data_IF_137647062604
#
_entry.id   IF_137647062604
#
_cell.length_a   1.000
_cell.length_b   1.000
_cell.length_c   1.000
_cell.angle_alpha   90.00
_cell.angle_beta   90.00
_cell.angle_gamma   90.00
#
_symmetry.space_group_name_H-M   'P 1'
#
loop_
_entity.id
_entity.type
_entity.pdbx_description
1 polymer ?
#
# COMPACT_ATOMS: atom_id res chain seq x y z
N UNK A 1 -16.75 -21.06 11.51
CA UNK A 1 -16.18 -19.63 10.74
C UNK A 1 -14.94 -20.07 9.95
N UNK A 2 -14.71 -19.37 8.83
CA UNK A 2 -13.75 -19.94 7.59
C UNK A 2 -12.87 -18.56 7.97
N UNK A 3 -12.77 -17.61 8.88
CA UNK A 3 -11.82 -16.17 8.34
C UNK A 3 -11.69 -15.91 10.09
N UNK A 4 -11.66 -16.68 11.02
CA UNK A 4 -12.08 -16.12 12.50
C UNK A 4 -10.84 -15.23 12.79
N UNK A 5 -11.27 -13.69 13.43
CA UNK A 5 -10.19 -12.43 13.84
C UNK A 5 -10.60 -12.72 15.53
N UNK A 6 -9.35 -12.54 16.00
CA UNK A 6 -9.25 -12.10 17.49
C UNK A 6 -9.76 -11.12 17.78
N UNK A 7 -10.43 -10.97 18.81
CA UNK A 7 -10.98 -9.44 19.33
C UNK A 7 -10.73 -9.36 20.53
N UNK A 8 -9.95 -8.96 21.28
CA UNK A 8 -9.84 -8.74 22.82
C UNK A 8 -11.55 -7.94 23.44
N UNK A 9 -11.50 -8.04 24.94
CA UNK A 9 -12.08 -7.43 25.26
C UNK A 9 -12.02 -5.79 25.32
N UNK A 10 -11.35 -5.29 25.46
CA UNK A 10 -10.88 -4.19 25.50
C UNK A 10 -11.06 -3.48 23.79
N UNK A 11 -11.12 -4.00 22.97
CA UNK A 11 -11.98 -3.57 21.57
C UNK A 11 -12.93 -3.64 21.58
N UNK A 12 -13.54 -5.00 21.68
CA UNK A 12 -15.11 -4.92 22.26
C UNK A 12 -15.60 -3.52 22.94
N UNK A 13 -14.97 -3.10 23.86
CA UNK A 13 -15.52 -2.13 25.14
C UNK A 13 -15.41 -0.79 24.26
N UNK A 14 -14.35 -0.73 23.16
CA UNK A 14 -13.78 0.82 22.55
C UNK A 14 -14.91 0.89 21.54
N UNK A 15 -15.73 -0.36 20.63
CA UNK A 15 -16.48 -0.50 19.53
C UNK A 15 -17.61 -0.21 20.27
N UNK A 16 -18.40 -0.66 21.62
CA UNK A 16 -19.39 -0.30 22.33
C UNK A 16 -20.01 1.04 22.48
N UNK A 17 -18.66 1.31 23.40
CA UNK A 17 -18.77 2.77 23.86
C UNK A 17 -18.39 4.08 23.21
N UNK A 18 -17.61 3.64 21.90
CA UNK A 18 -17.49 4.84 21.37
C UNK A 18 -17.57 4.81 19.60
N UNK A 19 -17.59 3.65 18.91
CA UNK A 19 -17.35 3.47 17.70
C UNK A 19 -18.62 3.22 17.10
N UNK A 20 -19.14 2.30 18.14
CA UNK A 20 -20.63 2.16 17.44
C UNK A 20 -22.21 3.05 17.58
N UNK A 21 -22.07 4.06 18.66
CA UNK A 21 -22.60 5.18 19.21
C UNK A 21 -22.64 6.33 18.16
N UNK A 22 -20.96 6.26 17.67
CA UNK A 22 -20.77 7.55 16.81
C UNK A 22 -21.43 7.38 15.26
N UNK A 23 -20.95 5.84 14.82
CA UNK A 23 -21.43 5.37 13.05
C UNK A 23 -22.59 5.18 12.64
N UNK A 24 -23.70 4.68 14.20
CA UNK A 24 -25.02 4.25 13.87
C UNK A 24 -26.09 5.60 13.12
N UNK A 25 -26.25 4.87 11.82
CA UNK A 25 -26.93 6.26 10.79
C UNK A 25 -26.42 6.46 10.09
N UNK A 26 -24.82 6.67 9.94
CA UNK A 26 -24.09 7.07 9.30
C UNK A 26 -22.64 6.53 8.18
N UNK A 27 -23.29 5.16 8.16
CA UNK A 27 -22.44 4.04 7.76
C UNK A 27 -23.01 4.08 6.50
N UNK A 28 -21.71 4.05 5.03
CA UNK A 28 -22.14 3.59 4.02
C UNK A 28 -23.14 2.54 3.55
N UNK A 29 -23.29 1.36 4.39
CA UNK A 29 -24.10 0.22 4.36
C UNK A 29 -25.27 1.27 4.58
N UNK A 30 -25.87 1.24 5.40
CA UNK A 30 -27.02 1.92 5.83
C UNK A 30 -27.44 2.89 4.64
N UNK A 31 -26.47 3.52 4.44
CA UNK A 31 -27.38 4.64 2.96
C UNK A 31 -27.65 4.08 2.07
N UNK A 32 -26.63 3.22 1.66
CA UNK A 32 -27.18 2.33 0.61
C UNK A 32 -28.45 1.50 0.54
N UNK A 33 -28.42 0.65 1.68
CA UNK A 33 -29.50 0.07 2.00
C UNK A 33 -30.50 0.59 2.02
N UNK A 34 -30.36 1.84 2.78
CA UNK A 34 -32.06 2.60 2.89
C UNK A 34 -32.43 3.16 1.34
N UNK A 35 -31.23 3.31 0.22
CA UNK A 35 -31.65 3.95 -0.59
C UNK A 35 -32.53 3.34 -2.02
N UNK A 36 -31.99 1.80 -1.89
CA UNK A 36 -32.53 0.58 -2.50
C UNK A 36 -34.37 0.30 -2.28
N UNK A 37 -34.47 -0.15 -3.50
CA UNK A 37 -36.41 -0.49 -3.43
C UNK A 37 -36.29 -1.75 -3.30
N UNK A 38 -37.67 -2.19 -2.95
CA UNK A 38 -38.32 -3.35 -2.67
C UNK A 38 -37.54 -4.86 -3.22
N UNK A 39 -37.61 -4.77 -4.80
CA UNK A 39 -37.71 -5.49 -6.03
C UNK A 39 -35.74 -5.93 -5.75
N UNK A 40 -34.39 -4.76 -4.85
CA UNK A 40 -33.43 -5.15 -4.90
C UNK A 40 -33.38 -5.71 -3.99
N UNK A 41 -34.16 -5.88 -2.83
CA UNK A 41 -33.73 -6.03 -1.44
C UNK A 41 -34.55 -7.40 -1.92
N UNK A 42 -35.24 -7.88 -2.44
CA UNK A 42 -35.90 -9.26 -2.87
C UNK A 42 -34.58 -10.00 -3.28
N UNK A 43 -34.31 -9.44 -4.23
CA UNK A 43 -33.28 -10.04 -5.39
C UNK A 43 -31.72 -10.32 -4.31
N UNK A 44 -31.26 -9.36 -3.89
CA UNK A 44 -30.15 -9.57 -3.07
C UNK A 44 -30.67 -10.66 -1.85
N UNK A 45 -31.14 -10.39 -1.07
CA UNK A 45 -31.79 -11.83 0.03
C UNK A 45 -32.23 -13.30 -0.78
N UNK A 46 -32.55 -13.24 -1.85
CA UNK A 46 -32.57 -14.14 -2.77
C UNK A 46 -31.54 -15.18 -2.96
N UNK A 47 -30.19 -14.41 -3.31
CA UNK A 47 -29.56 -14.59 -3.54
C UNK A 47 -28.89 -14.42 -5.38
N UNK A 48 -29.63 -13.79 -5.97
CA UNK A 48 -29.81 -13.32 -7.32
C UNK A 48 -27.94 -12.84 -7.90
N UNK A 49 -28.07 -11.43 -6.64
CA UNK A 49 -26.64 -10.86 -7.26
C UNK A 49 -25.72 -10.57 -5.59
N UNK A 50 -25.18 -9.49 -5.69
CA UNK A 50 -24.01 -9.66 -4.04
C UNK A 50 -23.74 -7.82 -4.38
N UNK A 51 -23.90 -7.27 -3.21
CA UNK A 51 -23.27 -5.80 -3.29
C UNK A 51 -21.82 -6.07 -2.85
N UNK A 52 -20.99 -5.53 -3.42
CA UNK A 52 -19.56 -5.36 -3.35
C UNK A 52 -19.38 -4.22 -2.63
N UNK A 53 -20.38 -3.26 -2.45
CA UNK A 53 -19.79 -2.11 -1.51
C UNK A 53 -20.33 -2.30 -0.41
N UNK A 54 -21.27 -2.84 0.22
CA UNK A 54 -21.90 -3.22 1.05
C UNK A 54 -20.97 -2.98 2.67
N UNK A 55 -19.76 -3.75 2.85
CA UNK A 55 -19.04 -3.36 3.44
C UNK A 55 -17.53 -3.37 3.27
N UNK A 56 -17.16 -3.09 1.85
CA UNK A 56 -15.95 -2.08 1.94
C UNK A 56 -15.57 -0.96 0.78
N UNK A 57 -15.12 -0.40 0.55
CA UNK A 57 -14.92 0.89 -0.28
C UNK A 57 -14.85 0.08 -2.14
N UNK A 58 -15.14 1.01 -2.99
CA UNK A 58 -14.42 0.81 -4.39
C UNK A 58 -13.28 0.67 -3.93
N UNK A 59 -12.30 0.02 -4.91
CA UNK A 59 -10.95 -0.20 -5.08
C UNK A 59 -10.81 -0.66 -6.37
N UNK A 60 -9.78 -1.59 -6.39
CA UNK A 60 -9.64 -2.53 -7.57
C UNK A 60 -8.95 -1.52 -8.24
N UNK A 61 -8.10 -0.90 -7.86
CA UNK A 61 -6.89 0.15 -8.54
C UNK A 61 -5.27 -0.69 -8.58
N UNK A 62 -4.95 -0.43 -9.67
CA UNK A 62 -3.70 -0.82 -9.65
C UNK A 62 -2.89 0.62 -9.60
N UNK A 63 -1.79 1.08 -8.80
CA UNK A 63 -0.89 1.99 -8.61
C UNK A 63 -0.06 2.43 -10.49
N UNK A 64 -0.18 3.56 -10.63
CA UNK A 64 1.10 4.24 -12.01
C UNK A 64 2.36 4.07 -11.30
N UNK A 65 2.93 4.75 -12.55
CA UNK A 65 4.18 4.72 -11.91
C UNK A 65 4.97 6.02 -11.16
N UNK A 66 4.07 7.10 -11.24
CA UNK A 66 4.28 8.40 -10.81
C UNK A 66 4.67 8.54 -9.02
N UNK A 67 4.72 7.68 -8.57
CA UNK A 67 5.83 7.08 -7.05
C UNK A 67 6.77 7.03 -6.84
N UNK A 68 7.37 6.59 -8.21
CA UNK A 68 8.87 6.09 -8.40
C UNK A 68 9.53 7.79 -9.42
N UNK A 69 8.84 8.60 -9.23
CA UNK A 69 9.32 9.40 -9.99
C UNK A 69 9.29 11.01 -9.48
N UNK A 70 8.59 10.73 -8.67
CA UNK A 70 8.09 12.06 -7.47
C UNK A 70 7.30 11.96 -5.99
N UNK A 71 8.02 12.75 -5.79
CA UNK A 71 7.72 12.38 -3.73
C UNK A 71 6.53 13.06 -3.60
N UNK A 72 5.72 13.02 -2.34
CA UNK A 72 4.62 13.51 -1.82
C UNK A 72 4.99 14.96 -2.03
N UNK A 73 6.10 15.70 -1.57
CA UNK A 73 6.36 17.06 -1.65
C UNK A 73 6.25 17.64 -3.18
N UNK A 74 6.32 16.75 -4.24
CA UNK A 74 6.26 17.20 -5.87
C UNK A 74 4.51 17.00 -6.16
N UNK A 75 3.97 16.39 -5.34
CA UNK A 75 2.53 15.89 -5.78
C UNK A 75 1.61 17.55 -5.08
N UNK A 76 2.49 17.77 -3.98
CA UNK A 76 1.50 19.12 -3.17
C UNK A 76 2.07 20.44 -4.05
N UNK A 77 3.39 20.17 -4.79
CA UNK A 77 3.74 21.42 -5.50
C UNK A 77 2.69 21.36 -6.73
N UNK A 78 2.56 20.29 -7.22
CA UNK A 78 1.33 20.48 -8.39
C UNK A 78 0.40 20.52 -8.28
N UNK A 79 -0.70 20.05 -6.74
CA UNK A 79 -1.54 20.57 -6.19
C UNK A 79 -1.50 22.16 -6.19
N UNK A 80 -0.78 22.53 -5.40
CA UNK A 80 -0.89 24.07 -5.35
C UNK A 80 -0.88 24.57 -6.90
N UNK A 81 -0.24 24.48 -7.86
CA UNK A 81 -0.20 25.38 -9.23
C UNK A 81 -1.24 25.16 -9.82
N UNK A 82 -2.18 23.49 -9.73
CA UNK A 82 -3.60 23.83 -10.63
C UNK A 82 -4.83 24.21 -9.38
N UNK A 83 -4.50 24.61 -8.00
CA UNK A 83 -5.48 25.07 -7.38
C UNK A 83 -5.47 26.80 -7.69
N UNK A 84 -4.08 27.09 -7.71
CA UNK A 84 -3.89 28.53 -8.55
C UNK A 84 -4.34 29.04 -9.03
N UNK A 85 -4.84 27.84 -10.28
CA UNK A 85 -5.52 28.23 -11.78
C UNK A 85 -6.62 28.14 -11.94
N UNK A 86 -7.55 27.66 -11.05
CA UNK A 86 -9.09 27.61 -10.74
C UNK A 86 -9.67 28.74 -11.04
N UNK A 87 -10.82 29.25 -11.60
CA UNK A 87 -11.39 30.04 -12.27
C UNK A 87 -12.76 30.04 -11.85
N UNK A 88 -12.67 31.22 -10.53
CA UNK A 88 -13.81 30.82 -9.80
C UNK A 88 -14.95 31.84 -10.07
N UNK A 89 -14.84 32.43 -11.34
CA UNK A 89 -15.87 33.44 -12.31
C UNK A 89 -16.22 33.00 -13.05
N UNK A 90 -16.47 31.65 -13.60
CA UNK A 90 -16.66 31.16 -14.93
C UNK A 90 -16.88 29.74 -14.55
N UNK A 91 -16.03 28.57 -13.81
CA UNK A 91 -16.31 27.29 -13.46
C UNK A 91 -16.90 27.48 -12.66
N UNK A 92 -18.04 26.76 -12.71
CA UNK A 92 -19.01 26.42 -11.66
C UNK A 92 -18.63 25.21 -10.63
N UNK A 93 -17.90 24.72 -10.98
CA UNK A 93 -17.23 23.36 -9.93
C UNK A 93 -15.89 23.99 -9.40
N UNK A 94 -15.65 25.10 -9.63
CA UNK A 94 -13.92 26.05 -8.66
C UNK A 94 -14.18 25.54 -7.96
N UNK A 95 -15.02 25.67 -6.53
CA UNK A 95 -15.01 25.70 -5.41
C UNK A 95 -14.86 24.13 -5.14
N UNK A 96 -16.07 23.45 -5.33
CA UNK A 96 -15.36 21.50 -5.31
C UNK A 96 -14.17 20.89 -5.56
N UNK A 97 -13.25 21.64 -6.90
CA UNK A 97 -11.97 21.48 -7.45
C UNK A 97 -11.23 21.87 -5.87
N UNK A 98 -11.16 23.31 -5.29
CA UNK A 98 -10.79 24.03 -4.58
C UNK A 98 -10.90 22.90 -2.89
N UNK A 99 -12.29 22.41 -2.78
CA UNK A 99 -12.40 21.42 -1.75
C UNK A 99 -10.95 19.68 -1.97
N UNK A 100 -11.15 19.64 -3.19
CA UNK A 100 -10.47 18.37 -3.56
C UNK A 100 -9.17 18.05 -3.17
N UNK A 101 -8.77 19.41 -4.11
CA UNK A 101 -6.77 19.94 -3.81
C UNK A 101 -6.41 19.93 -2.20
N UNK A 102 -7.37 20.91 -1.63
CA UNK A 102 -7.48 21.09 -0.14
C UNK A 102 -7.07 19.46 0.43
N UNK A 103 -8.26 18.50 0.16
CA UNK A 103 -8.05 17.07 1.00
C UNK A 103 -7.04 16.46 0.29
N UNK A 104 -6.23 16.26 -0.75
CA UNK A 104 -4.89 15.91 -1.20
C UNK A 104 -4.12 16.39 -1.06
N UNK A 105 -4.01 17.77 -0.42
CA UNK A 105 -2.73 18.31 -0.21
C UNK A 105 -2.53 18.25 1.27
N UNK A 106 -3.74 17.87 2.36
CA UNK A 106 -3.46 17.19 3.45
C UNK A 106 -3.41 15.86 3.68
N UNK A 107 -3.72 15.09 2.36
CA UNK A 107 -3.30 13.72 2.52
C UNK A 107 -2.25 13.26 2.20
N UNK A 108 -1.24 13.88 1.54
CA UNK A 108 -0.06 13.94 1.12
C UNK A 108 1.01 14.62 2.51
N UNK A 109 0.59 15.41 3.32
CA UNK A 109 1.20 15.57 5.00
C UNK A 109 0.89 14.13 5.39
N UNK A 110 0.07 14.05 5.78
CA UNK A 110 -0.14 12.68 6.34
C UNK A 110 0.32 11.62 5.86
N UNK A 111 1.00 11.34 5.04
CA UNK A 111 1.65 10.24 4.38
C UNK A 111 3.49 10.91 4.82
N UNK A 112 3.66 11.68 4.79
CA UNK A 112 5.10 12.21 4.70
C UNK A 112 5.03 12.06 6.45
N UNK A 113 4.08 12.87 7.46
CA UNK A 113 4.32 12.23 8.94
C UNK A 113 4.40 10.83 9.20
N UNK A 114 3.23 9.94 8.71
CA UNK A 114 3.63 8.57 8.75
C UNK A 114 4.90 7.74 8.35
N UNK A 115 5.67 8.20 7.44
CA UNK A 115 7.03 8.12 7.18
C UNK A 115 7.81 8.31 8.28
N UNK A 116 7.89 10.13 8.68
CA UNK A 116 8.87 10.43 9.41
C UNK A 116 8.30 10.17 10.74
N UNK A 117 7.29 9.51 11.31
CA UNK A 117 7.40 8.40 12.31
C UNK A 117 8.04 7.58 12.60
N UNK A 118 7.97 6.70 11.72
CA UNK A 118 8.56 5.33 11.35
C UNK A 118 10.60 5.64 11.04
N UNK A 119 10.64 6.67 10.73
CA UNK A 119 12.25 7.05 10.96
C UNK A 119 12.83 7.65 12.08
N UNK A 120 11.76 7.87 13.13
CA UNK A 120 12.19 8.32 14.61
C UNK A 120 12.11 7.08 15.57
N UNK A 121 11.23 6.59 15.12
CA UNK A 121 10.84 5.58 16.06
C UNK A 121 12.14 4.26 15.57
N UNK A 122 12.68 4.30 14.39
CA UNK A 122 13.96 3.68 14.11
C UNK A 122 14.90 4.32 15.11
N UNK A 123 15.68 5.51 14.30
CA UNK A 123 16.29 6.00 15.25
C UNK A 123 16.55 6.06 17.27
N UNK A 124 15.09 6.16 17.37
CA UNK A 124 14.97 5.40 18.88
C UNK A 124 15.36 4.05 19.20
N UNK A 125 15.08 3.63 18.09
CA UNK A 125 15.77 1.79 18.56
C UNK A 125 17.10 1.75 18.37
N UNK A 126 18.06 2.42 17.81
CA UNK A 126 19.02 2.48 17.71
C UNK A 126 19.89 2.62 18.90
N UNK A 127 19.02 3.07 19.62
CA UNK A 127 20.17 3.73 20.94
C UNK A 127 20.38 2.57 21.93
N UNK A 128 19.13 1.80 21.76
CA UNK A 128 19.47 0.15 22.25
C UNK A 128 19.58 -0.78 21.97
N UNK A 129 20.17 -0.58 20.49
CA UNK A 129 20.35 -2.29 20.11
C UNK A 129 21.81 -2.23 20.20
N UNK A 130 22.43 -3.32 20.19
CA UNK A 130 23.58 -4.03 20.79
C UNK A 130 24.31 -4.96 19.56
N UNK A 131 23.63 -5.47 18.92
CA UNK A 131 24.20 -6.33 17.65
C UNK A 131 24.11 -5.16 16.41
N UNK A 132 25.62 -4.97 16.01
CA UNK A 132 26.17 -4.23 15.22
C UNK A 132 25.25 -4.34 13.64
N UNK A 133 25.40 -5.12 13.44
CA UNK A 133 24.45 -5.80 12.49
C UNK A 133 23.10 -4.92 12.07
N UNK A 134 21.94 -5.58 13.21
CA UNK A 134 20.53 -5.05 13.49
C UNK A 134 20.87 -3.55 13.58
N UNK A 135 21.69 -3.14 14.09
CA UNK A 135 21.78 -1.08 14.64
C UNK A 135 21.81 -0.71 13.00
N UNK A 136 23.20 -1.39 12.37
CA UNK A 136 23.20 -0.59 10.59
C UNK A 136 21.83 -0.93 10.15
N UNK A 137 21.04 -1.64 9.88
CA UNK A 137 19.46 -1.90 10.05
C UNK A 137 18.65 -1.31 10.20
N UNK A 138 18.47 -0.41 11.57
CA UNK A 138 17.78 0.40 12.21
C UNK A 138 18.14 1.70 11.34
N UNK A 139 19.42 1.79 11.25
CA UNK A 139 20.46 3.47 10.46
C UNK A 139 19.81 3.66 9.26
N UNK A 140 20.01 2.40 8.70
CA UNK A 140 19.44 2.68 7.02
C UNK A 140 18.01 2.92 7.14
N UNK A 141 17.10 2.02 7.96
CA UNK A 141 15.96 2.06 7.62
C UNK A 141 15.31 3.76 8.13
N UNK A 142 16.38 4.07 9.19
CA UNK A 142 15.42 5.45 9.59
C UNK A 142 15.90 6.69 8.33
N UNK A 143 17.61 6.46 7.84
CA UNK A 143 17.50 7.23 6.43
C UNK A 143 16.54 6.95 5.35
N UNK A 144 16.17 5.70 4.75
CA UNK A 144 14.96 5.46 4.10
C UNK A 144 13.99 6.17 4.24
N UNK A 145 13.03 6.26 5.32
CA UNK A 145 11.74 6.78 6.08
C UNK A 145 12.33 8.25 6.14
N UNK A 146 13.25 8.60 6.38
CA UNK A 146 13.59 10.68 6.17
C UNK A 146 13.22 10.92 5.16
N UNK A 147 13.67 10.07 4.02
CA UNK A 147 13.82 10.47 2.55
C UNK A 147 12.06 10.69 2.10
N UNK A 148 11.98 9.08 1.40
CA UNK A 148 10.60 8.69 1.21
C UNK A 148 9.49 8.21 1.89
N UNK A 149 8.15 8.72 1.61
CA UNK A 149 7.96 8.99 0.39
C UNK A 149 7.82 10.88 -0.02
N UNK A 150 8.76 11.98 1.20
CA UNK A 150 8.35 12.99 0.81
C UNK A 150 8.71 13.77 -0.36
N UNK A 151 9.92 13.24 -0.68
CA UNK A 151 10.83 13.31 -1.92
C UNK A 151 10.88 11.45 -2.87
N UNK A 152 11.33 11.58 -3.72
CA UNK A 152 11.26 10.57 -4.95
C UNK A 152 12.48 9.65 -4.62
N UNK A 153 12.13 8.16 -4.90
CA UNK A 153 12.85 7.62 -4.38
C UNK A 153 14.74 7.57 -5.32
N UNK A 154 15.85 7.24 -4.39
CA UNK A 154 17.12 7.50 -5.05
C UNK A 154 17.74 5.79 -5.40
N UNK A 155 17.14 5.25 -4.72
CA UNK A 155 17.68 3.77 -4.81
C UNK A 155 16.70 2.91 -4.76
N UNK A 156 16.92 1.22 -4.78
CA UNK A 156 15.66 0.33 -4.98
C UNK A 156 15.29 -0.05 -3.69
N UNK A 157 15.37 0.29 -2.67
CA UNK A 157 15.32 0.06 -1.40
C UNK A 157 13.97 1.29 -1.13
N UNK A 158 14.84 2.14 -1.82
CA UNK A 158 13.77 3.54 -1.43
C UNK A 158 12.41 3.37 -2.28
N UNK A 159 12.58 3.02 -3.69
CA UNK A 159 11.45 2.58 -4.61
C UNK A 159 10.33 1.46 -3.60
N UNK A 160 11.07 0.96 -2.94
CA UNK A 160 10.14 -0.43 -2.32
C UNK A 160 9.41 0.44 -0.84
N UNK A 161 10.06 0.79 -0.43
CA UNK A 161 9.95 1.27 0.82
C UNK A 161 8.34 2.21 0.73
N UNK A 162 8.79 3.32 -0.39
CA UNK A 162 7.73 4.52 -1.35
C UNK A 162 6.38 3.79 -1.54
N UNK A 163 6.67 2.81 -2.27
CA UNK A 163 5.63 1.89 -2.85
C UNK A 163 4.94 1.39 -1.23
N UNK A 164 5.40 0.73 -0.46
CA UNK A 164 5.12 0.05 1.15
C UNK A 164 4.38 1.33 1.87
N UNK A 165 4.53 2.53 1.67
CA UNK A 165 4.45 3.59 2.22
C UNK A 165 2.86 4.28 1.97
N UNK A 166 2.89 4.11 0.76
CA UNK A 166 1.51 4.46 -0.53
C UNK A 166 0.72 3.39 -0.25
N UNK A 167 0.77 2.09 -0.45
CA UNK A 167 0.05 1.09 -0.03
C UNK A 167 -0.65 1.18 1.23
N UNK A 168 0.28 1.20 2.60
CA UNK A 168 -0.55 1.20 4.12
C UNK A 168 -1.58 2.57 3.91
N UNK A 169 -1.17 3.67 3.25
CA UNK A 169 -1.90 5.04 3.22
C UNK A 169 -3.39 4.84 2.64
N UNK A 170 -2.93 4.05 1.60
CA UNK A 170 -4.91 3.63 0.66
C UNK A 170 -5.42 2.65 1.46
N UNK A 171 -4.58 1.79 2.03
CA UNK A 171 -5.40 0.81 2.75
C UNK A 171 -6.17 0.90 4.06
N UNK A 172 -5.32 2.04 4.71
CA UNK A 172 -5.96 3.08 5.57
C UNK A 172 -6.77 4.16 5.55
N UNK A 173 -6.91 4.23 4.68
CA UNK A 173 -7.90 5.60 3.94
C UNK A 173 -8.81 4.88 4.22
N UNK A 174 -9.00 4.06 3.67
CA UNK A 174 -10.58 3.11 3.46
C UNK A 174 -10.16 1.68 3.20
N UNK A 175 -11.07 1.19 3.43
CA UNK A 175 -11.05 -0.64 2.96
C UNK A 175 -11.20 -0.89 1.67
N UNK A 176 -10.59 -0.64 0.95
CA UNK A 176 -10.85 -0.74 -0.60
C UNK A 176 -10.61 -2.23 -1.03
N UNK A 177 -11.99 -2.65 -2.23
CA UNK A 177 -11.42 -4.38 -2.69
C UNK A 177 -10.04 -4.36 -3.39
N UNK A 178 -9.29 -5.36 -3.25
CA UNK A 178 -8.19 -5.97 -3.96
C UNK A 178 -6.92 -5.23 -3.07
N UNK A 179 -6.99 -4.52 -1.87
CA UNK A 179 -5.83 -3.49 -0.91
C UNK A 179 -5.48 -2.10 -2.28
N UNK A 180 -4.36 -2.70 -2.25
CA UNK A 180 -3.73 -1.66 -3.69
C UNK A 180 -2.38 -2.81 -4.03
N UNK A 181 -2.74 -2.54 -5.22
CA UNK A 181 -2.12 -3.34 -6.36
C UNK A 181 -0.70 -2.86 -6.49
N UNK A 182 0.65 -3.30 -6.69
CA UNK A 182 1.64 -2.42 -7.03
C UNK A 182 1.88 -2.51 -8.70
N UNK A 183 1.46 -3.71 -9.60
CA UNK A 183 0.79 -3.61 -10.92
C UNK A 183 2.33 -4.25 -11.81
N UNK A 184 3.01 -3.20 -12.37
CA UNK A 184 4.27 -3.98 -13.01
C UNK A 184 5.44 -3.45 -12.49
N UNK A 185 5.50 -4.24 -10.86
CA UNK A 185 6.56 -4.02 -9.97
C UNK A 185 7.72 -4.39 -10.97
N UNK A 186 8.10 -5.35 -11.61
CA UNK A 186 9.68 -5.21 -12.30
C UNK A 186 9.79 -4.49 -13.23
N UNK A 187 8.88 -3.83 -13.63
CA UNK A 187 9.29 -2.69 -14.76
C UNK A 187 10.11 -1.32 -13.95
N UNK A 188 8.77 -1.15 -12.96
CA UNK A 188 8.77 0.02 -11.86
C UNK A 188 9.88 -0.52 -10.93
N UNK A 189 10.59 -1.13 -11.06
CA UNK A 189 11.97 -1.19 -9.85
C UNK A 189 12.90 -1.62 -10.99
N UNK A 190 12.98 -2.04 -12.19
CA UNK A 190 14.09 -2.44 -13.20
C UNK A 190 15.58 -0.91 -13.12
N UNK A 191 15.03 0.52 -13.31
CA UNK A 191 16.00 1.33 -13.36
C UNK A 191 16.36 1.45 -12.04
N UNK A 192 15.98 1.55 -11.04
CA UNK A 192 16.40 1.33 -9.65
C UNK A 192 17.58 0.37 -9.51
N UNK A 193 17.13 -0.67 -9.94
CA UNK A 193 18.28 -2.50 -10.06
C UNK A 193 19.42 -1.70 -10.79
N UNK A 194 19.17 -1.52 -12.46
CA UNK A 194 20.35 -1.46 -13.07
C UNK A 194 20.89 -0.31 -12.60
N UNK A 195 20.86 0.44 -11.96
CA UNK A 195 21.84 2.12 -10.83
C UNK A 195 22.09 1.21 -10.40
N UNK A 196 21.05 0.91 -9.02
CA UNK A 196 22.40 -0.03 -8.08
C UNK A 196 23.36 -0.83 -8.20
N UNK A 197 23.38 -1.66 -9.25
CA UNK A 197 24.67 -2.45 -9.94
C UNK A 197 25.54 -1.50 -10.21
N UNK A 198 25.47 -1.08 -11.28
CA UNK A 198 26.43 0.34 -11.39
C UNK A 198 27.14 0.99 -10.87
N UNK A 199 26.37 1.18 -9.77
CA UNK A 199 27.06 2.21 -8.47
C UNK A 199 27.61 1.47 -7.72
N UNK A 200 27.73 -0.20 -7.53
CA UNK A 200 27.75 -0.87 -6.62
C UNK A 200 27.01 -0.71 -5.13
N UNK A 201 25.90 -0.40 -5.19
CA UNK A 201 25.46 0.09 -3.95
C UNK A 201 23.97 -0.81 -3.26
N UNK A 202 24.31 -1.92 -5.11
CA UNK A 202 23.40 -2.97 -4.91
C UNK A 202 24.56 -4.30 -4.40
N UNK A 203 24.59 -4.64 -3.17
CA UNK A 203 25.71 -6.04 -2.81
C UNK A 203 25.04 -7.49 -3.00
N UNK A 204 26.01 -7.82 -2.90
CA UNK A 204 25.69 -9.60 -1.97
C UNK A 204 25.94 -9.26 -0.28
N UNK A 205 25.18 -10.11 0.17
CA UNK A 205 25.24 -10.33 1.14
C UNK A 205 25.32 -11.97 1.75
N UNK A 206 25.52 -12.59 2.90
CA UNK A 206 25.77 -13.81 3.16
C UNK A 206 24.20 -13.67 4.16
N UNK A 207 23.48 -14.59 3.96
CA UNK A 207 22.67 -15.06 5.36
C UNK A 207 22.93 -15.94 6.10
N UNK A 208 22.73 -16.01 7.19
CA UNK A 208 23.60 -16.59 8.38
C UNK A 208 22.74 -17.80 8.05
N UNK A 209 23.18 -18.81 7.91
CA UNK A 209 23.03 -20.28 7.82
C UNK A 209 21.74 -20.53 8.95
N UNK A 210 20.47 -21.46 8.32
CA UNK A 210 19.26 -21.86 9.45
C UNK A 210 20.08 -22.93 9.19
N UNK A 211 20.21 -24.01 10.60
CA UNK A 211 20.45 -25.07 10.88
C UNK A 211 19.98 -26.25 9.71
N UNK A 212 21.26 -26.91 9.12
CA UNK A 212 20.89 -27.42 7.78
C UNK A 212 21.05 -26.70 6.81
N UNK A 213 21.43 -25.58 6.22
CA UNK A 213 21.77 -25.01 5.38
C UNK A 213 22.44 -24.47 4.82
N UNK A 214 22.95 -24.41 3.56
CA UNK A 214 24.49 -23.97 3.28
C UNK A 214 24.42 -22.26 3.05
N UNK A 215 25.43 -22.20 3.50
CA UNK A 215 25.81 -20.11 3.43
C UNK A 215 25.40 -19.94 1.73
N UNK A 216 23.86 -18.68 1.86
CA UNK A 216 24.00 -18.96 0.21
C UNK A 216 23.93 -16.89 0.18
N UNK A 217 24.95 -16.95 -0.72
CA UNK A 217 25.11 -14.86 -1.10
C UNK A 217 23.86 -14.55 -1.99
N UNK A 218 23.34 -13.90 -1.28
CA UNK A 218 21.66 -13.26 -2.19
C UNK A 218 22.01 -12.13 -2.30
N UNK A 219 21.72 -11.72 -3.53
CA UNK A 219 21.92 -10.10 -4.15
C UNK A 219 20.61 -9.25 -2.89
N UNK A 220 21.39 -8.25 -2.32
CA UNK A 220 20.54 -7.76 -1.40
C UNK A 220 19.08 -6.99 -1.76
N UNK A 221 18.53 -6.87 -3.40
CA UNK A 221 17.58 -6.52 -4.43
C UNK A 221 16.21 -7.98 -4.05
N UNK A 222 17.11 -9.48 -3.91
CA UNK A 222 16.18 -10.06 -3.93
C UNK A 222 15.69 -10.22 -2.19
N UNK A 223 16.72 -10.00 -1.12
CA UNK A 223 16.48 -10.23 -0.08
C UNK A 223 15.18 -9.12 0.60
N UNK A 224 15.50 -7.83 -0.13
CA UNK A 224 14.60 -6.72 -0.11
C UNK A 224 13.24 -7.62 -0.82
N UNK A 225 13.14 -8.28 -1.65
CA UNK A 225 12.00 -8.47 -2.16
C UNK A 225 10.86 -9.73 -1.40
N UNK A 226 12.02 -10.61 -0.65
CA UNK A 226 11.75 -11.46 0.32
C UNK A 226 10.49 -10.79 1.38
N UNK A 227 11.35 -9.49 1.75
CA UNK A 227 10.96 -8.76 2.86
C UNK A 227 9.22 -8.08 2.41
N UNK A 228 9.55 -7.76 1.30
CA UNK A 228 8.56 -7.11 0.77
C UNK A 228 7.29 -8.08 0.78
N UNK A 229 7.03 -9.13 0.37
CA UNK A 229 6.69 -10.34 -0.19
C UNK A 229 6.06 -11.11 1.78
N UNK A 230 6.51 -10.72 2.73
CA UNK A 230 6.43 -10.92 3.91
C UNK A 230 5.62 -9.91 4.54
N UNK A 231 5.67 -8.79 3.88
CA UNK A 231 4.89 -7.28 4.19
C UNK A 231 3.74 -7.53 3.78
N UNK A 232 3.40 -7.78 2.73
CA UNK A 232 1.91 -7.89 2.14
C UNK A 232 1.43 -9.36 3.04
N UNK A 233 2.10 -11.11 3.50
CA UNK A 233 1.08 -11.67 4.14
C UNK A 233 0.72 -11.23 5.60
N UNK A 234 1.54 -9.90 5.82
CA UNK A 234 1.24 -9.26 6.93
C UNK A 234 0.00 -8.71 7.38
N UNK A 235 -0.56 -8.11 5.70
CA UNK A 235 -1.87 -7.61 6.09
C UNK A 235 -2.81 -8.76 5.49
N UNK A 236 -3.51 -8.93 6.70
CA UNK A 236 -4.90 -9.77 6.31
C UNK A 236 -6.31 -9.02 5.44
N UNK A 237 -7.21 -9.37 4.65
CA UNK A 237 -8.29 -8.50 4.23
C UNK A 237 -9.25 -8.03 5.72
N UNK A 238 -9.47 -7.19 6.06
CA UNK A 238 -10.46 -6.55 7.24
C UNK A 238 -11.45 -7.38 7.48
N UNK A 239 -12.16 -8.09 8.27
CA UNK A 239 -12.70 -8.38 8.63
C UNK A 239 -14.71 -8.77 8.28
N UNK A 240 -14.86 -9.67 7.35
CA UNK A 240 -16.33 -9.69 6.47
C UNK A 240 -17.31 -10.66 7.22
N UNK A 241 -18.78 -10.31 6.83
CA UNK A 241 -19.69 -11.19 7.59
C UNK A 241 -20.43 -10.85 6.33
N UNK A 242 -21.53 -11.84 6.59
CA UNK A 242 -22.66 -12.37 5.99
C UNK A 242 -22.48 -12.50 4.60
N UNK A 243 -23.02 -11.91 3.45
CA UNK A 243 -23.02 -12.27 1.85
C UNK A 243 -21.17 -12.08 1.63
N UNK A 244 -20.56 -10.77 2.29
CA UNK A 244 -19.56 -10.67 1.80
C UNK A 244 -18.39 -11.76 2.09
N UNK A 245 -18.79 -12.08 3.21
CA UNK A 245 -17.37 -13.64 3.63
C UNK A 245 -18.23 -14.85 2.75
N UNK A 246 -19.22 -15.15 2.53
CA UNK A 246 -19.60 -16.37 1.44
C UNK A 246 -18.97 -16.34 -0.27
N UNK A 247 -18.79 -14.29 -0.33
CA UNK A 247 -17.94 -14.68 -1.56
C UNK A 247 -16.71 -14.55 -0.92
N UNK A 248 -16.13 -13.60 -0.49
CA UNK A 248 -14.94 -13.84 -0.17
C UNK A 248 -14.11 -13.91 1.09
N UNK A 249 -14.71 -14.93 1.85
CA UNK A 249 -14.08 -16.00 2.81
C UNK A 249 -12.71 -16.18 2.83
N UNK A 250 -11.55 -15.09 2.72
CA UNK A 250 -10.00 -15.40 2.73
C UNK A 250 -9.13 -14.60 3.34
N UNK A 251 -8.45 -14.69 4.05
CA UNK A 251 -7.29 -13.28 4.85
C UNK A 251 -6.69 -12.35 3.51
N UNK A 252 -6.41 -13.16 2.44
CA UNK A 252 -6.01 -12.83 1.00
C UNK A 252 -6.77 -11.35 0.47
N UNK A 253 -6.16 -10.59 0.43
CA UNK A 253 -6.73 -9.12 0.32
C UNK A 253 -6.03 -8.51 -1.61
N UNK A 254 -5.62 -9.99 -1.91
CA UNK A 254 -5.72 -10.11 -3.67
C UNK A 254 -4.69 -8.89 -4.31
N UNK A 255 -3.68 -8.10 -3.34
CA UNK A 255 -2.15 -7.97 -4.02
C UNK A 255 -1.79 -8.43 -5.34
N UNK A 256 -2.16 -8.21 -6.57
CA UNK A 256 -2.01 -8.65 -8.02
C UNK A 256 -0.79 -7.88 -8.54
N UNK A 257 0.04 -8.73 -8.76
CA UNK A 257 1.53 -8.10 -8.91
C UNK A 257 1.58 -8.89 -10.54
N UNK A 258 1.66 -8.10 -11.60
CA UNK A 258 1.98 -8.53 -12.84
C UNK A 258 3.79 -8.90 -13.20
N UNK A 259 4.06 -9.61 -14.04
CA UNK A 259 5.29 -9.52 -14.15
C UNK A 259 5.47 -10.19 -15.49
N UNK A 260 6.63 -9.55 -16.34
CA UNK A 260 6.98 -9.85 -17.58
C UNK A 260 5.99 -8.45 -18.55
N UNK A 261 5.44 -9.86 -19.36
CA UNK A 261 4.74 -9.49 -20.38
C UNK A 261 5.34 -7.79 -21.51
N UNK A 262 4.54 -7.04 -22.16
CA UNK A 262 5.06 -6.24 -23.16
C UNK A 262 5.36 -4.81 -22.73
N UNK A 263 6.39 -4.15 -23.45
CA UNK A 263 6.69 -2.81 -23.05
C UNK A 263 5.64 -1.84 -24.12
N UNK A 264 5.38 -0.92 -23.00
CA UNK A 264 4.36 -0.16 -23.66
C UNK A 264 4.49 0.65 -25.14
N UNK A 265 6.37 1.01 -25.35
CA UNK A 265 6.82 2.00 -25.79
C UNK A 265 6.57 1.02 -27.31
N UNK A 266 6.64 -0.20 -27.57
CA UNK A 266 7.10 -0.82 -29.02
C UNK A 266 6.55 -2.30 -28.89
N UNK A 267 5.63 -2.90 -28.06
CA UNK A 267 5.10 -4.23 -27.61
C UNK A 267 6.28 -5.25 -27.86
N UNK A 268 7.03 -4.90 -27.59
CA UNK A 268 8.06 -5.84 -27.30
C UNK A 268 8.14 -6.66 -26.62
N UNK A 269 9.01 -7.60 -25.72
CA UNK A 269 9.62 -8.65 -24.88
C UNK A 269 9.80 -7.81 -23.07
N UNK A 270 8.92 -7.87 -22.20
CA UNK A 270 9.22 -6.74 -21.11
C UNK A 270 9.68 -7.93 -20.18
N UNK A 271 10.11 -9.08 -20.28
CA UNK A 271 11.33 -9.58 -18.92
C UNK A 271 12.03 -9.59 -18.37
N UNK A 272 12.68 -9.24 -17.87
CA UNK A 272 14.15 -8.83 -16.88
C UNK A 272 14.57 -9.29 -16.03
N UNK A 273 15.79 -8.88 -15.43
CA UNK A 273 16.15 -9.82 -14.04
C UNK A 273 15.21 -9.71 -13.01
N UNK A 274 14.61 -8.72 -12.83
CA UNK A 274 13.55 -8.44 -11.44
C UNK A 274 12.61 -10.00 -11.85
N UNK A 275 11.80 -9.43 -13.23
CA UNK A 275 11.01 -10.33 -13.34
C UNK A 275 11.39 -12.13 -12.97
N UNK A 276 12.80 -12.36 -13.12
CA UNK A 276 13.32 -13.62 -12.77
C UNK A 276 13.04 -14.15 -11.49
N UNK A 277 13.57 -12.97 -10.57
CA UNK A 277 13.80 -12.27 -9.11
C UNK A 277 12.52 -12.38 -8.38
N UNK A 278 11.52 -11.73 -8.79
CA UNK A 278 10.25 -12.03 -8.57
C UNK A 278 9.84 -13.66 -8.39
N UNK A 279 10.03 -14.39 -9.31
CA UNK A 279 9.51 -15.78 -9.55
C UNK A 279 10.27 -16.61 -8.87
N UNK A 280 11.82 -16.01 -8.22
CA UNK A 280 12.31 -17.02 -7.51
C UNK A 280 11.82 -16.29 -5.96
N UNK A 281 11.89 -15.31 -5.57
CA UNK A 281 10.79 -15.10 -4.20
C UNK A 281 9.68 -15.45 -4.33
N UNK A 282 8.81 -16.08 -5.31
CA UNK A 282 7.54 -16.61 -4.60
C UNK A 282 7.52 -18.53 -4.76
N UNK A 283 8.34 -18.82 -5.14
CA UNK A 283 8.81 -20.64 -5.10
C UNK A 283 9.32 -20.95 -3.36
#
# INVERSE_FOLDING_TARGET
>A
ERTPFVVTEEVRKIYSEKIIPFWAGKTIREKLFGAMDQKWHQAFNAGVFTEFMEQRAPGHAILDDKIYHKGMLDFKRDIAENRNKLDYFNDPHAYEKDQEYQAMNICADAVIVFAQRHAEKARELVQGETDPIRRSELEQIAEVCSHVPANAPRNFWEALQSYWFVHLSVITELNTWDSFNPGRLDQHLLGFYEKGLEEGTLTWHELPARENTAKMAVPQAKELLQCFWIKFNNQPAPPKVGVTEEQSGTYVDFALINTGGLRPADGGDAVNDISYMILDVVE
#
